data_IF_097955906499
#
_entry.id   IF_097955906499
#
_cell.length_a   1.000
_cell.length_b   1.000
_cell.length_c   1.000
_cell.angle_alpha   90.00
_cell.angle_beta   90.00
_cell.angle_gamma   90.00
#
_symmetry.space_group_name_H-M   'P 1'
#
loop_
_entity.id
_entity.type
_entity.pdbx_description
1 polymer ?
#
# COMPACT_ATOMS: atom_id res chain seq x y z
N UNK A 1 4.13 12.20 63.46
CA UNK A 1 3.24 11.73 62.70
C UNK A 1 2.26 12.38 61.31
N UNK A 2 2.99 11.73 60.36
CA UNK A 2 2.71 11.99 58.71
C UNK A 2 1.33 11.89 59.04
N UNK A 3 0.42 13.25 58.36
CA UNK A 3 -0.70 13.67 57.73
C UNK A 3 -0.56 14.64 57.43
N UNK A 4 -0.14 14.11 56.16
CA UNK A 4 -0.51 14.93 54.85
C UNK A 4 0.06 14.85 53.50
N UNK A 5 -1.03 14.97 52.38
CA UNK A 5 -1.44 15.14 50.98
C UNK A 5 -1.11 14.10 49.91
N UNK A 6 -1.83 13.27 49.99
CA UNK A 6 -1.77 12.63 48.11
C UNK A 6 -3.48 12.22 48.12
N UNK A 7 -3.56 13.66 47.41
CA UNK A 7 -5.21 13.87 47.06
C UNK A 7 -5.01 13.73 45.57
N UNK A 8 -5.47 13.26 44.69
CA UNK A 8 -6.21 13.20 43.25
C UNK A 8 -4.75 13.48 42.55
N UNK A 9 -4.52 12.13 42.32
CA UNK A 9 -3.37 12.22 41.04
C UNK A 9 -3.70 10.80 40.38
N UNK A 10 -5.17 10.31 40.32
CA UNK A 10 -5.68 9.39 40.05
C UNK A 10 -6.68 9.45 38.59
N UNK A 11 -7.56 10.62 38.55
CA UNK A 11 -8.64 11.15 37.41
C UNK A 11 -8.57 12.06 36.27
N UNK A 12 -6.75 12.43 35.97
CA UNK A 12 -6.97 13.16 34.81
C UNK A 12 -6.18 12.47 33.39
N UNK A 13 -5.71 11.23 33.94
CA UNK A 13 -5.11 10.29 32.77
C UNK A 13 -5.78 9.06 31.88
N UNK A 14 -6.85 9.21 32.33
CA UNK A 14 -8.08 8.01 32.13
C UNK A 14 -8.48 8.48 30.89
N UNK A 15 -8.83 9.44 30.27
CA UNK A 15 -9.51 9.96 29.17
C UNK A 15 -9.09 10.48 28.35
N UNK A 16 -7.56 9.98 27.73
CA UNK A 16 -6.92 9.89 26.53
C UNK A 16 -6.95 8.35 25.62
N UNK A 17 -7.39 7.69 26.29
CA UNK A 17 -7.19 6.32 25.90
C UNK A 17 -7.96 5.68 24.80
N UNK A 18 -9.52 6.33 25.00
CA UNK A 18 -10.22 6.20 23.72
C UNK A 18 -10.32 6.73 22.34
N UNK A 19 -9.58 7.34 21.97
CA UNK A 19 -9.81 7.50 20.14
C UNK A 19 -8.77 6.57 19.99
N UNK A 20 -8.06 5.31 20.01
CA UNK A 20 -7.19 4.45 19.58
C UNK A 20 -8.40 3.75 18.10
N UNK A 21 -8.81 4.21 17.20
CA UNK A 21 -9.52 3.93 15.95
C UNK A 21 -8.35 2.72 15.44
N UNK A 22 -8.78 1.67 15.06
CA UNK A 22 -7.59 0.83 13.97
C UNK A 22 -7.50 1.19 12.83
N UNK A 23 -6.57 1.25 12.77
CA UNK A 23 -6.19 1.24 11.11
C UNK A 23 -6.74 0.40 10.14
N UNK A 24 -7.57 0.74 9.28
CA UNK A 24 -7.99 -0.33 8.09
C UNK A 24 -6.80 0.00 7.12
N UNK A 25 -6.40 -1.05 6.26
CA UNK A 25 -5.46 -1.35 5.17
C UNK A 25 -6.81 -1.69 4.13
N UNK A 26 -7.44 -0.05 3.16
CA UNK A 26 -8.23 -0.38 2.34
C UNK A 26 -7.20 -1.18 0.97
N UNK A 27 -8.06 -1.99 0.48
CA UNK A 27 -7.51 -2.67 -0.98
C UNK A 27 -7.83 -2.55 -1.91
N UNK A 28 -7.01 -2.18 -3.56
CA UNK A 28 -7.81 -1.46 -4.62
C UNK A 28 -7.63 -2.26 -5.28
N UNK A 29 -8.48 -3.04 -6.41
CA UNK A 29 -8.07 -3.44 -7.91
C UNK A 29 -7.64 -2.71 -8.84
N UNK A 30 -6.43 -2.84 -9.53
CA UNK A 30 -6.37 -2.70 -10.86
C UNK A 30 -6.60 -3.61 -11.74
N UNK A 31 -7.84 -3.69 -12.91
CA UNK A 31 -8.07 -3.89 -13.83
C UNK A 31 -6.78 -3.68 -14.98
N UNK A 32 -6.21 -4.33 -15.65
CA UNK A 32 -5.28 -3.47 -16.91
C UNK A 32 -4.73 -2.46 -16.75
N UNK A 33 -3.95 -1.88 -15.42
CA UNK A 33 -3.28 -1.06 -15.08
C UNK A 33 -2.54 -0.23 -16.33
N UNK A 34 -2.63 1.28 -16.81
CA UNK A 34 -1.69 1.34 -17.39
C UNK A 34 -0.60 2.01 -17.05
N UNK A 35 0.43 2.08 -17.70
CA UNK A 35 1.78 3.25 -17.30
C UNK A 35 2.19 3.95 -18.50
N UNK A 36 1.39 5.91 -17.74
CA UNK A 36 2.21 6.33 -19.43
C UNK A 36 0.97 6.51 -19.94
N UNK A 37 1.07 6.48 -21.53
CA UNK A 37 -0.19 6.05 -22.35
C UNK A 37 -0.16 4.59 -22.77
N UNK A 38 0.57 3.84 -22.21
CA UNK A 38 0.58 2.28 -22.65
C UNK A 38 -0.11 1.22 -21.41
N UNK A 39 -0.18 0.26 -21.90
CA UNK A 39 -0.55 -0.89 -20.48
C UNK A 39 1.11 -1.14 -20.23
N UNK A 40 1.16 -1.39 -18.57
CA UNK A 40 1.77 -1.59 -17.77
C UNK A 40 2.05 -3.00 -18.30
N UNK A 41 3.94 -2.90 -18.61
CA UNK A 41 4.31 -4.18 -18.59
C UNK A 41 4.19 -5.56 -17.35
N UNK A 42 4.59 -6.36 -17.76
CA UNK A 42 4.70 -7.76 -16.59
C UNK A 42 5.98 -7.04 -16.52
N UNK A 43 6.96 -7.18 -16.70
CA UNK A 43 8.59 -6.75 -16.07
C UNK A 43 8.69 -5.54 -15.57
N UNK A 44 9.62 -5.33 -14.49
CA UNK A 44 9.96 -3.71 -13.80
C UNK A 44 10.77 -3.64 -14.88
N UNK A 45 11.55 -4.47 -15.65
CA UNK A 45 12.51 -3.78 -16.31
C UNK A 45 12.12 -5.11 -17.40
N UNK A 46 13.27 -5.05 -18.69
CA UNK A 46 12.85 -5.82 -19.60
C UNK A 46 13.22 -7.12 -19.27
N UNK A 47 12.46 -8.07 -19.14
CA UNK A 47 13.25 -9.59 -18.57
C UNK A 47 13.50 -9.83 -17.30
N UNK A 48 13.35 -8.68 -16.67
CA UNK A 48 13.41 -8.77 -15.29
C UNK A 48 12.76 -8.31 -14.19
N UNK A 49 12.75 -8.87 -12.85
CA UNK A 49 11.28 -8.54 -11.95
C UNK A 49 10.44 -8.40 -12.49
N UNK A 50 9.64 -9.61 -12.97
CA UNK A 50 8.52 -9.50 -12.92
C UNK A 50 7.56 -9.96 -12.50
N UNK A 51 6.05 -9.88 -12.36
CA UNK A 51 4.60 -10.54 -11.77
C UNK A 51 4.91 -9.03 -10.69
N UNK A 52 5.53 -9.61 -9.79
CA UNK A 52 5.60 -8.88 -7.97
C UNK A 52 6.62 -7.77 -8.20
N UNK A 53 7.21 -7.62 -8.50
CA UNK A 53 8.26 -6.52 -8.41
C UNK A 53 7.53 -5.48 -9.00
N UNK A 54 7.10 -5.47 -10.48
CA UNK A 54 6.59 -4.26 -11.59
C UNK A 54 5.21 -4.09 -10.74
N UNK A 55 4.15 -5.16 -10.48
CA UNK A 55 3.09 -4.85 -9.79
C UNK A 55 3.61 -3.93 -8.39
N UNK A 56 4.38 -3.96 -7.77
CA UNK A 56 4.36 -3.08 -6.10
C UNK A 56 5.32 -1.64 -6.61
N UNK A 57 5.94 -1.86 -7.76
CA UNK A 57 6.67 -0.73 -8.04
C UNK A 57 5.48 0.35 -8.58
N UNK A 58 4.00 0.00 -9.07
CA UNK A 58 3.27 0.15 -10.08
C UNK A 58 2.50 0.86 -8.80
N UNK A 59 1.88 -0.01 -8.06
CA UNK A 59 1.25 0.14 -7.03
C UNK A 59 1.84 1.20 -5.86
N UNK A 60 2.64 1.29 -5.56
CA UNK A 60 3.66 2.21 -5.06
C UNK A 60 4.00 3.84 -5.67
N UNK A 61 3.96 3.71 -6.63
CA UNK A 61 3.97 5.04 -7.47
C UNK A 61 2.27 5.63 -7.76
N UNK A 62 1.36 4.96 -7.33
CA UNK A 62 0.33 5.24 -6.85
C UNK A 62 -0.69 5.88 -6.11
N UNK A 63 0.30 5.67 -4.73
CA UNK A 63 0.17 6.22 -3.82
C UNK A 63 -0.14 4.96 -2.68
N UNK A 64 0.24 3.63 -3.56
CA UNK A 64 -0.42 2.23 -2.23
C UNK A 64 1.34 2.10 -1.76
N UNK A 65 1.62 2.52 -0.82
CA UNK A 65 2.91 2.13 -0.01
C UNK A 65 2.94 0.73 0.66
N UNK A 66 2.18 -0.08 1.08
CA UNK A 66 1.94 -1.62 1.26
C UNK A 66 2.03 -2.37 -0.38
N UNK A 67 2.39 -1.31 -1.47
CA UNK A 67 2.43 -2.02 -2.61
C UNK A 67 1.26 -3.47 -3.11
N UNK A 68 1.85 -4.09 -4.55
CA UNK A 68 0.80 -5.02 -5.02
C UNK A 68 0.33 -6.21 -3.96
N UNK A 69 -0.76 -6.39 -3.61
CA UNK A 69 -1.23 -7.73 -2.23
C UNK A 69 -1.38 -8.78 -3.22
N UNK A 70 -1.90 -8.81 -4.86
CA UNK A 70 -2.08 -10.04 -5.74
C UNK A 70 -1.65 -9.13 -6.76
N UNK A 71 -1.15 -10.37 -8.14
CA UNK A 71 -1.09 -10.01 -9.05
C UNK A 71 -1.18 -11.17 -10.47
N UNK A 72 -1.44 -10.81 -11.29
CA UNK A 72 -2.03 -11.74 -11.82
C UNK A 72 -1.32 -10.89 -13.91
N UNK A 73 -0.92 -12.07 -14.68
CA UNK A 73 -0.67 -11.99 -15.91
C UNK A 73 -1.83 -11.41 -16.95
N UNK A 74 -2.30 -10.72 -17.58
CA UNK A 74 -2.67 -10.82 -18.55
C UNK A 74 -2.47 -11.90 -19.69
N UNK A 75 -3.78 -12.23 -20.83
CA UNK A 75 -3.42 -13.68 -22.08
C UNK A 75 -2.67 -12.60 -23.00
N UNK A 76 -1.68 -12.54 -23.71
CA UNK A 76 -1.34 -12.13 -24.89
C UNK A 76 -1.24 -10.66 -24.46
N UNK A 77 -0.84 -10.29 -23.42
CA UNK A 77 -0.27 -8.82 -23.19
C UNK A 77 1.36 -8.89 -23.78
N UNK A 78 0.56 -7.52 -24.18
CA UNK A 78 1.95 -6.61 -25.44
C UNK A 78 1.45 -7.08 -26.57
N UNK A 79 1.15 -8.35 -27.10
CA UNK A 79 0.75 -8.64 -28.47
C UNK A 79 -0.16 -7.86 -29.64
N UNK A 80 -1.02 -7.41 -29.03
CA UNK A 80 -1.65 -6.41 -29.67
C UNK A 80 -1.53 -4.88 -29.57
N UNK A 81 -1.00 -4.22 -28.30
CA UNK A 81 -0.70 -2.83 -28.08
C UNK A 81 0.73 -3.03 -27.01
N UNK A 82 1.54 -1.74 -27.41
CA UNK A 82 2.91 -1.96 -26.71
C UNK A 82 2.20 -1.66 -24.82
N UNK A 83 3.41 -2.44 -24.88
CA UNK A 83 3.91 -2.29 -22.67
C UNK A 83 4.73 -0.99 -22.63
N UNK A 84 4.90 -0.82 -21.16
CA UNK A 84 5.83 0.20 -20.74
C UNK A 84 6.15 -0.04 -19.56
N UNK A 85 7.64 -0.62 -19.35
CA UNK A 85 8.32 -0.78 -17.69
C UNK A 85 7.79 0.35 -16.63
N UNK A 86 8.39 -0.33 -15.67
CA UNK A 86 8.22 0.74 -14.49
C UNK A 86 9.46 1.49 -14.09
N UNK A 87 10.54 0.71 -14.59
CA UNK A 87 12.03 1.14 -14.53
C UNK A 87 12.20 2.81 -14.83
#
# INVERSE_FOLDING_TARGET
MLRSMITAALGGFALLFILAGGASAETKTFNNPMQGGNRLDWCYNWGTGCGSQAATAWCKANGYSGGATAFHIANDIGASHPTRLIS
#
